data_IF_656179382365
#
_entry.id   IF_656179382365
#
_cell.length_a   1.000
_cell.length_b   1.000
_cell.length_c   1.000
_cell.angle_alpha   90.00
_cell.angle_beta   90.00
_cell.angle_gamma   90.00
#
_symmetry.space_group_name_H-M   'P 1'
#
loop_
_entity.id
_entity.type
_entity.pdbx_description
1 polymer ?
#
# COMPACT_ATOMS: atom_id res chain seq x y z
N UNK A 1 38.43 -57.54 6.50
CA UNK A 1 37.45 -59.06 5.97
C UNK A 1 36.84 -59.06 7.11
N UNK A 2 35.94 -59.95 7.10
CA UNK A 2 34.57 -60.56 7.99
C UNK A 2 34.89 -60.27 9.44
N UNK A 3 33.41 -59.91 10.45
CA UNK A 3 33.07 -60.52 11.65
C UNK A 3 34.08 -59.94 13.15
N UNK A 4 33.61 -59.98 14.02
CA UNK A 4 31.65 -59.85 14.42
C UNK A 4 31.48 -60.48 16.23
N UNK A 5 30.78 -60.23 16.92
CA UNK A 5 29.90 -60.74 17.91
C UNK A 5 30.15 -61.77 18.37
N UNK A 6 30.52 -61.02 19.93
CA UNK A 6 29.19 -62.10 20.86
C UNK A 6 29.16 -61.84 22.10
N UNK A 7 27.74 -60.91 22.91
CA UNK A 7 27.71 -61.46 24.59
C UNK A 7 28.56 -61.25 25.57
N UNK A 8 28.12 -61.20 27.00
CA UNK A 8 26.32 -61.41 27.27
C UNK A 8 26.18 -60.65 28.57
N UNK A 9 24.58 -60.42 29.08
CA UNK A 9 23.74 -60.37 29.56
C UNK A 9 24.23 -59.04 31.03
N UNK A 10 23.03 -58.60 31.71
CA UNK A 10 21.30 -58.98 32.30
C UNK A 10 20.50 -58.37 32.14
N UNK A 11 19.26 -58.66 32.04
CA UNK A 11 18.08 -58.08 32.82
C UNK A 11 17.17 -57.89 31.63
N UNK A 12 15.72 -57.95 31.51
CA UNK A 12 14.65 -58.59 32.14
C UNK A 12 14.62 -56.78 33.24
N UNK A 13 13.53 -56.53 32.34
CA UNK A 13 11.68 -56.95 32.15
C UNK A 13 11.20 -55.34 31.16
N UNK A 14 10.45 -55.53 30.14
CA UNK A 14 9.12 -56.49 29.64
C UNK A 14 8.61 -55.34 28.48
N UNK A 15 8.24 -56.35 27.10
CA UNK A 15 7.20 -56.14 26.37
C UNK A 15 5.81 -55.26 25.67
N UNK A 16 6.49 -55.42 24.58
CA UNK A 16 5.45 -54.87 23.40
C UNK A 16 4.36 -53.83 23.33
N UNK A 17 3.51 -53.55 21.92
CA UNK A 17 2.65 -52.44 22.08
C UNK A 17 1.67 -52.85 21.50
N UNK A 18 0.60 -51.54 21.36
CA UNK A 18 -0.46 -51.28 21.00
C UNK A 18 -1.12 -50.19 20.47
N UNK A 19 -1.80 -50.39 19.63
CA UNK A 19 -3.09 -49.17 18.94
C UNK A 19 -3.60 -48.41 19.66
N UNK A 20 -4.47 -47.53 19.30
CA UNK A 20 -5.56 -46.63 19.03
C UNK A 20 -6.66 -46.80 19.95
N UNK A 21 -7.47 -45.73 20.54
CA UNK A 21 -8.94 -45.61 20.35
C UNK A 21 -8.86 -45.15 22.11
N UNK A 22 -9.07 -44.16 22.43
CA UNK A 22 -10.36 -43.48 23.27
C UNK A 22 -10.90 -44.50 24.42
N UNK A 23 -11.76 -43.79 25.37
CA UNK A 23 -11.93 -42.40 25.77
C UNK A 23 -11.77 -42.25 27.55
N UNK A 24 -12.45 -40.70 27.67
CA UNK A 24 -12.87 -40.20 28.60
C UNK A 24 -12.79 -38.49 28.82
N UNK A 25 -14.52 -38.02 29.17
CA UNK A 25 -15.11 -36.89 29.46
C UNK A 25 -13.80 -36.13 30.84
N UNK A 26 -13.48 -34.99 30.12
CA UNK A 26 -13.68 -33.78 31.26
C UNK A 26 -13.89 -32.37 30.90
N UNK A 27 -15.11 -31.70 31.10
CA UNK A 27 -15.06 -29.91 30.39
C UNK A 27 -14.60 -29.11 32.02
N UNK A 28 -13.73 -28.28 32.43
CA UNK A 28 -13.57 -27.43 33.29
C UNK A 28 -14.76 -26.13 32.71
N UNK A 29 -14.99 -25.17 33.73
CA UNK A 29 -16.25 -24.34 33.58
C UNK A 29 -15.55 -22.88 34.34
N UNK A 30 -15.77 -21.95 33.78
CA UNK A 30 -15.50 -20.81 34.57
C UNK A 30 -14.06 -20.01 34.22
N UNK A 31 -13.88 -18.81 34.18
CA UNK A 31 -14.34 -17.26 34.13
C UNK A 31 -13.62 -16.50 33.75
N UNK A 32 -13.90 -15.70 32.27
CA UNK A 32 -14.09 -14.40 32.44
C UNK A 32 -13.02 -13.31 33.37
N UNK A 33 -12.77 -12.74 32.36
CA UNK A 33 -12.04 -11.63 32.86
C UNK A 33 -12.51 -10.34 31.59
N UNK A 34 -13.82 -9.15 31.77
CA UNK A 34 -13.79 -8.23 30.64
C UNK A 34 -14.11 -7.08 31.19
N UNK A 35 -13.70 -5.93 30.30
CA UNK A 35 -13.61 -4.69 30.99
C UNK A 35 -15.33 -4.22 30.12
N UNK A 36 -16.16 -3.52 30.94
CA UNK A 36 -17.18 -3.13 30.43
C UNK A 36 -17.29 -1.61 29.79
N UNK A 37 -18.54 -1.27 29.10
CA UNK A 37 -19.36 -0.42 30.07
C UNK A 37 -20.78 -0.31 30.09
N UNK A 38 -21.31 -0.10 30.88
CA UNK A 38 -22.77 0.03 30.74
C UNK A 38 -23.70 0.86 29.78
N UNK A 39 -24.60 0.39 29.88
CA UNK A 39 -26.07 0.97 29.67
C UNK A 39 -27.22 0.11 29.17
N UNK A 40 -28.43 0.20 30.33
CA UNK A 40 -29.55 -0.55 30.19
C UNK A 40 -30.73 0.36 30.84
N UNK A 41 -32.14 0.99 30.34
CA UNK A 41 -33.23 -0.15 30.25
C UNK A 41 -34.00 0.40 29.11
N UNK A 42 -35.26 -0.56 29.13
CA UNK A 42 -35.96 -1.68 29.85
C UNK A 42 -36.93 -2.01 28.80
N UNK A 43 -37.70 -2.74 28.74
CA UNK A 43 -39.01 -3.59 28.13
C UNK A 43 -38.79 -5.21 27.90
N UNK A 44 -39.71 -5.75 28.20
CA UNK A 44 -41.22 -5.65 29.29
C UNK A 44 -41.96 -6.83 28.93
N UNK A 45 -41.62 -8.24 29.82
CA UNK A 45 -42.56 -8.83 29.45
C UNK A 45 -42.68 -10.13 28.34
N UNK A 46 -43.48 -11.17 28.25
CA UNK A 46 -43.88 -11.99 28.78
C UNK A 46 -43.95 -13.65 28.76
N UNK A 47 -43.56 -14.71 29.38
CA UNK A 47 -44.17 -15.90 29.45
C UNK A 47 -43.97 -16.87 28.19
N UNK A 48 -44.26 -18.32 28.52
CA UNK A 48 -44.13 -18.92 29.06
C UNK A 48 -44.57 -20.71 28.70
N UNK A 49 -43.86 -21.65 29.03
CA UNK A 49 -44.53 -22.95 28.48
C UNK A 49 -43.98 -23.34 27.14
N UNK A 50 -43.13 -24.45 27.12
CA UNK A 50 -43.22 -25.79 27.59
C UNK A 50 -44.03 -26.55 26.93
N UNK A 51 -43.77 -27.98 26.35
CA UNK A 51 -42.67 -28.95 27.80
C UNK A 51 -42.73 -30.27 27.03
N UNK A 52 -41.74 -31.40 27.21
CA UNK A 52 -41.69 -32.40 26.90
C UNK A 52 -42.05 -33.18 25.15
N UNK A 53 -41.28 -34.32 24.66
CA UNK A 53 -40.27 -35.18 25.20
C UNK A 53 -39.61 -36.11 24.08
N UNK A 54 -39.30 -36.85 24.44
CA UNK A 54 -38.47 -38.57 24.00
C UNK A 54 -38.71 -38.58 22.10
N UNK A 55 -37.09 -39.08 22.23
CA UNK A 55 -36.46 -39.69 20.68
C UNK A 55 -37.48 -41.19 19.98
N UNK A 56 -37.65 -41.00 18.95
CA UNK A 56 -36.73 -42.24 18.04
C UNK A 56 -37.39 -41.76 16.55
N UNK A 57 -36.24 -42.21 15.92
CA UNK A 57 -35.95 -43.11 14.86
C UNK A 57 -36.48 -43.35 13.18
N UNK A 58 -35.63 -43.02 12.24
CA UNK A 58 -36.05 -44.30 10.87
C UNK A 58 -36.68 -43.17 9.84
N UNK A 59 -35.99 -43.71 8.59
CA UNK A 59 -36.18 -41.82 7.50
C UNK A 59 -37.09 -42.74 6.56
N UNK A 60 -37.59 -41.71 5.86
CA UNK A 60 -38.74 -41.54 4.23
C UNK A 60 -38.51 -40.61 3.69
N UNK A 61 -38.88 -40.65 2.46
CA UNK A 61 -38.44 -39.43 0.96
C UNK A 61 -38.98 -38.66 1.61
N UNK A 62 -38.20 -37.57 0.42
CA UNK A 62 -38.67 -36.35 0.86
C UNK A 62 -40.35 -36.11 -0.51
N UNK A 63 -40.78 -35.82 -0.06
CA UNK A 63 -42.49 -35.42 -0.81
C UNK A 63 -42.07 -34.00 -1.41
N UNK A 64 -42.81 -34.09 -2.67
CA UNK A 64 -43.08 -32.21 -3.62
C UNK A 64 -43.79 -31.37 -2.78
N UNK A 65 -43.50 -29.80 -2.31
CA UNK A 65 -44.12 -29.12 -2.39
C UNK A 65 -45.24 -28.75 -3.34
N UNK A 66 -46.82 -28.13 -3.19
CA UNK A 66 -47.68 -28.50 -4.35
C UNK A 66 -47.87 -27.23 -5.22
N UNK A 67 -49.00 -27.41 -6.46
CA UNK A 67 -49.26 -26.86 -7.87
C UNK A 67 -49.33 -25.33 -7.15
N UNK A 68 -48.80 -23.71 -7.46
CA UNK A 68 -49.23 -22.74 -7.76
C UNK A 68 -50.03 -22.68 -9.30
N UNK A 69 -50.91 -22.29 -9.00
CA UNK A 69 -51.82 -21.92 -10.23
C UNK A 69 -51.73 -20.64 -10.85
N UNK A 70 -51.84 -20.88 -12.50
CA UNK A 70 -50.98 -19.55 -13.12
C UNK A 70 -52.01 -18.12 -13.09
N UNK A 71 -51.36 -17.31 -12.12
CA UNK A 71 -52.76 -15.52 -12.71
C UNK A 71 -52.53 -15.36 -14.00
N UNK A 72 -53.69 -15.13 -14.07
CA UNK A 72 -54.00 -13.88 -15.17
C UNK A 72 -52.95 -12.78 -15.46
N UNK A 73 -52.73 -12.78 -16.39
CA UNK A 73 -51.86 -10.95 -16.50
C UNK A 73 -53.32 -10.09 -16.95
N UNK A 74 -53.30 -9.28 -16.41
CA UNK A 74 -54.32 -7.98 -16.77
C UNK A 74 -53.98 -7.07 -17.94
N UNK A 75 -54.09 -7.06 -18.69
CA UNK A 75 -53.31 -5.84 -20.11
C UNK A 75 -53.23 -4.57 -19.74
N UNK A 76 -54.11 -4.23 -18.51
CA UNK A 76 -54.36 -2.77 -18.61
C UNK A 76 -53.01 -2.24 -17.22
N UNK A 77 -51.98 -2.57 -17.23
CA UNK A 77 -50.67 -1.91 -16.61
C UNK A 77 -49.66 -2.27 -17.91
N UNK A 78 -49.13 -1.34 -18.47
CA UNK A 78 -48.98 -0.08 -18.34
C UNK A 78 -47.67 0.89 -18.39
N UNK A 79 -47.26 2.14 -19.56
CA UNK A 79 -46.18 1.91 -20.14
C UNK A 79 -44.88 1.89 -18.50
N UNK A 80 -43.69 1.55 -19.50
CA UNK A 80 -42.56 1.37 -18.45
C UNK A 80 -42.40 2.43 -17.89
N UNK A 81 -41.96 3.21 -16.57
CA UNK A 81 -41.56 4.61 -16.14
C UNK A 81 -40.35 4.97 -17.38
N UNK A 82 -40.02 6.18 -17.48
CA UNK A 82 -38.78 6.62 -18.09
C UNK A 82 -37.83 6.50 -17.24
N UNK A 83 -37.23 6.03 -17.58
CA UNK A 83 -35.52 5.59 -16.64
C UNK A 83 -35.17 6.90 -16.24
N UNK A 84 -35.30 7.82 -15.13
CA UNK A 84 -34.59 9.04 -14.68
C UNK A 84 -33.65 8.33 -14.36
N UNK A 85 -32.52 8.43 -15.28
CA UNK A 85 -31.30 8.24 -14.92
C UNK A 85 -30.94 10.26 -14.27
N UNK A 86 -29.99 10.42 -13.53
CA UNK A 86 -29.52 11.55 -12.58
C UNK A 86 -29.80 12.70 -13.95
N UNK A 87 -30.71 13.47 -13.22
CA UNK A 87 -31.19 14.49 -14.57
C UNK A 87 -29.41 15.19 -14.86
N UNK A 88 -29.12 15.58 -15.83
CA UNK A 88 -28.25 15.63 -16.63
C UNK A 88 -28.24 17.34 -16.19
N UNK A 89 -27.37 17.10 -15.12
CA UNK A 89 -27.18 18.68 -13.92
C UNK A 89 -26.49 19.39 -15.35
N UNK A 90 -27.10 20.48 -15.58
CA UNK A 90 -26.65 21.48 -16.46
C UNK A 90 -25.58 22.27 -15.80
N UNK A 91 -24.21 22.09 -15.74
CA UNK A 91 -23.27 22.73 -15.48
C UNK A 91 -23.25 23.85 -16.36
N UNK A 92 -23.88 25.13 -16.29
CA UNK A 92 -23.65 26.61 -16.57
C UNK A 92 -22.12 26.81 -16.28
N UNK A 93 -20.94 25.90 -17.36
CA UNK A 93 -19.76 25.73 -16.93
C UNK A 93 -18.97 27.23 -17.99
N UNK A 94 -19.41 28.25 -17.06
CA UNK A 94 -18.61 29.23 -17.67
C UNK A 94 -17.83 29.50 -18.78
N UNK A 95 -17.61 29.98 -19.76
CA UNK A 95 -16.54 29.47 -20.95
C UNK A 95 -15.37 29.42 -20.62
N UNK A 96 -14.86 30.10 -19.93
CA UNK A 96 -13.73 30.22 -19.68
C UNK A 96 -13.00 28.92 -18.68
N UNK A 97 -13.79 28.14 -18.11
CA UNK A 97 -13.75 26.79 -17.68
C UNK A 97 -13.88 25.57 -18.57
N UNK A 98 -14.42 25.48 -19.41
CA UNK A 98 -14.87 25.11 -20.62
C UNK A 98 -13.60 25.06 -21.20
N UNK A 99 -12.98 26.17 -21.67
CA UNK A 99 -11.65 26.76 -22.56
C UNK A 99 -10.42 25.71 -21.34
N UNK A 100 -10.17 25.96 -19.98
CA UNK A 100 -9.11 26.11 -19.35
C UNK A 100 -8.91 24.28 -19.22
N UNK A 101 -10.51 23.34 -19.66
CA UNK A 101 -10.59 22.01 -19.47
C UNK A 101 -10.41 21.40 -20.73
N UNK A 102 -10.64 22.17 -21.57
CA UNK A 102 -10.05 22.03 -23.67
C UNK A 102 -8.23 22.10 -23.58
N UNK A 103 -8.05 23.25 -22.74
CA UNK A 103 -6.48 23.75 -22.98
C UNK A 103 -5.72 23.04 -22.18
N UNK A 104 -5.90 22.11 -21.20
CA UNK A 104 -5.66 21.18 -20.34
C UNK A 104 -5.44 19.65 -21.00
N UNK A 105 -6.47 19.54 -21.60
CA UNK A 105 -6.20 18.03 -22.16
C UNK A 105 -6.15 17.97 -23.36
N UNK A 106 -5.07 19.10 -24.35
CA UNK A 106 -4.28 19.36 -25.17
C UNK A 106 -3.07 18.63 -25.33
N UNK A 107 -2.83 17.10 -25.91
CA UNK A 107 -1.50 17.09 -26.10
C UNK A 107 -0.67 17.69 -26.21
N UNK A 108 -0.67 18.52 -27.29
CA UNK A 108 0.06 19.39 -27.59
C UNK A 108 0.82 20.72 -26.55
N UNK A 109 -0.38 20.72 -25.60
CA UNK A 109 0.35 21.66 -24.38
C UNK A 109 0.67 20.73 -23.11
N UNK A 110 0.38 19.69 -22.91
CA UNK A 110 1.12 18.33 -22.57
C UNK A 110 3.17 18.33 -22.44
N UNK A 111 2.94 18.25 -23.76
CA UNK A 111 4.27 18.11 -24.68
C UNK A 111 5.39 19.12 -24.38
N UNK A 112 4.18 20.75 -24.58
CA UNK A 112 5.22 22.01 -24.30
C UNK A 112 5.27 22.18 -23.20
N UNK A 113 4.39 21.77 -22.05
CA UNK A 113 5.02 21.70 -20.90
C UNK A 113 6.00 20.98 -20.52
N UNK A 114 5.99 19.42 -21.06
CA UNK A 114 7.29 18.39 -20.65
C UNK A 114 8.22 18.99 -20.82
N UNK A 115 8.26 19.53 -22.43
CA UNK A 115 9.86 20.37 -22.88
C UNK A 115 10.19 21.48 -21.69
N UNK A 116 9.82 21.86 -21.31
CA UNK A 116 9.97 23.04 -20.52
C UNK A 116 10.82 22.64 -19.61
N UNK A 117 9.65 21.85 -18.57
CA UNK A 117 10.46 20.88 -17.43
C UNK A 117 11.69 20.43 -17.79
N UNK A 118 12.24 19.69 -19.24
CA UNK A 118 13.41 19.11 -19.30
C UNK A 118 14.33 20.19 -19.74
N UNK A 119 13.97 21.18 -19.98
CA UNK A 119 14.85 22.51 -20.64
C UNK A 119 15.26 23.19 -19.50
N UNK A 120 14.51 23.26 -18.32
CA UNK A 120 14.51 23.55 -17.14
C UNK A 120 15.80 22.92 -16.58
N UNK A 121 15.52 21.84 -16.15
CA UNK A 121 16.31 20.94 -15.54
C UNK A 121 17.70 21.08 -15.99
N UNK A 122 17.85 20.82 -17.76
CA UNK A 122 19.23 21.21 -18.37
C UNK A 122 19.88 22.47 -17.82
N UNK A 123 18.87 23.82 -17.79
CA UNK A 123 19.59 25.00 -17.35
C UNK A 123 20.02 25.06 -15.51
N UNK A 124 19.15 23.97 -14.85
CA UNK A 124 19.75 24.18 -13.54
C UNK A 124 21.20 23.40 -13.82
N UNK A 125 21.44 22.54 -14.79
CA UNK A 125 22.60 21.99 -14.46
C UNK A 125 23.59 22.71 -15.05
N UNK A 126 23.48 23.43 -16.40
CA UNK A 126 24.09 24.08 -16.92
C UNK A 126 24.10 25.75 -15.75
N UNK A 127 23.54 26.42 -14.86
CA UNK A 127 23.86 27.20 -13.53
C UNK A 127 24.67 26.63 -12.81
N UNK A 128 24.68 25.03 -12.46
CA UNK A 128 26.00 24.60 -11.64
C UNK A 128 27.47 25.14 -11.57
N UNK A 129 27.33 25.47 -13.33
CA UNK A 129 28.91 25.78 -13.74
C UNK A 129 28.91 26.92 -13.44
N UNK A 130 30.45 27.35 -12.36
CA UNK A 130 30.74 28.75 -12.25
C UNK A 130 30.99 29.45 -12.96
N UNK A 131 31.79 29.02 -14.34
CA UNK A 131 32.47 29.99 -15.74
C UNK A 131 31.07 30.07 -16.21
N UNK A 132 30.40 29.82 -16.94
CA UNK A 132 28.93 29.81 -17.32
C UNK A 132 28.26 30.80 -16.24
N UNK A 133 28.09 30.63 -15.06
CA UNK A 133 26.80 31.42 -13.81
C UNK A 133 27.54 33.16 -13.93
N UNK A 134 28.81 33.42 -14.04
CA UNK A 134 29.74 34.28 -14.56
C UNK A 134 29.36 34.79 -15.34
N UNK A 135 29.46 34.51 -16.39
CA UNK A 135 29.26 35.74 -17.75
C UNK A 135 28.04 35.28 -17.84
N UNK A 136 27.24 35.01 -17.61
CA UNK A 136 25.82 34.73 -17.98
C UNK A 136 24.62 35.01 -16.65
N UNK A 137 24.76 34.92 -15.75
CA UNK A 137 23.69 34.79 -14.73
C UNK A 137 22.39 35.87 -14.63
N UNK A 138 22.86 36.70 -15.13
CA UNK A 138 21.39 37.79 -15.75
C UNK A 138 20.61 37.28 -16.62
N UNK A 139 21.33 36.42 -17.96
CA UNK A 139 20.22 35.54 -18.59
C UNK A 139 19.60 34.61 -17.83
N UNK A 140 20.41 33.39 -16.75
CA UNK A 140 19.81 32.50 -16.52
C UNK A 140 18.92 32.72 -15.31
N UNK A 141 18.94 34.10 -14.78
CA UNK A 141 18.02 34.74 -13.97
C UNK A 141 16.59 34.83 -15.12
N UNK A 142 16.44 35.61 -15.74
CA UNK A 142 15.74 36.08 -16.56
C UNK A 142 14.39 35.18 -17.41
N UNK A 143 15.82 33.70 -17.52
CA UNK A 143 15.19 32.44 -18.12
C UNK A 143 14.36 31.84 -16.91
N UNK A 144 15.44 31.56 -15.68
CA UNK A 144 14.69 31.27 -14.77
C UNK A 144 12.97 31.77 -14.22
N UNK A 145 13.36 33.07 -14.41
CA UNK A 145 11.82 33.59 -14.06
C UNK A 145 10.64 33.50 -15.53
N UNK A 146 10.80 33.28 -16.40
CA UNK A 146 9.88 33.15 -18.01
C UNK A 146 9.27 31.43 -17.47
N UNK A 147 10.46 30.57 -17.02
CA UNK A 147 9.94 29.23 -17.04
C UNK A 147 8.92 29.18 -15.12
N UNK A 148 9.27 29.85 -14.37
CA UNK A 148 8.69 30.02 -13.26
C UNK A 148 6.75 30.25 -13.76
N UNK A 149 7.17 31.61 -14.35
CA UNK A 149 5.69 32.07 -15.13
C UNK A 149 4.94 31.10 -15.88
N UNK A 150 5.47 30.35 -16.59
CA UNK A 150 5.02 29.27 -17.90
C UNK A 150 4.45 28.16 -16.38
N UNK A 151 4.98 28.13 -15.54
CA UNK A 151 4.55 27.21 -14.12
C UNK A 151 3.41 27.40 -14.10
N UNK A 152 3.57 28.95 -13.05
CA UNK A 152 2.67 28.88 -12.57
C UNK A 152 1.03 29.73 -13.27
N UNK A 153 0.97 30.12 -14.47
CA UNK A 153 0.35 29.66 -15.25
C UNK A 153 -0.36 28.46 -15.58
N UNK A 154 0.41 27.88 -15.35
CA UNK A 154 0.35 25.80 -16.14
C UNK A 154 -0.48 25.10 -15.16
N UNK A 155 0.01 25.89 -13.67
CA UNK A 155 -0.64 25.06 -12.65
C UNK A 155 -2.50 26.02 -12.43
N UNK A 156 -2.65 27.15 -12.45
CA UNK A 156 -3.81 28.14 -12.60
C UNK A 156 -4.82 27.66 -13.94
N UNK A 157 -4.42 27.42 -14.96
CA UNK A 157 -5.26 26.43 -16.08
C UNK A 157 -5.63 24.88 -15.09
N UNK A 158 -4.76 24.29 -14.71
CA UNK A 158 -5.24 23.00 -14.28
C UNK A 158 -6.03 22.97 -13.01
N UNK A 159 -6.06 24.16 -12.38
CA UNK A 159 -6.66 24.57 -11.21
C UNK A 159 -8.20 25.27 -11.51
N UNK A 160 -8.20 25.75 -12.51
CA UNK A 160 -9.15 26.42 -12.74
C UNK A 160 -10.44 25.27 -13.72
N UNK A 161 -9.75 24.41 -14.18
CA UNK A 161 -10.26 23.29 -15.01
C UNK A 161 -11.57 22.67 -14.20
N UNK A 162 -10.84 22.59 -12.70
CA UNK A 162 -11.56 21.73 -11.80
C UNK A 162 -12.58 22.95 -10.85
N UNK A 163 -12.85 23.71 -11.53
CA UNK A 163 -14.13 24.63 -11.15
C UNK A 163 -14.99 24.12 -11.09
N UNK A 164 -15.98 24.83 -10.40
CA UNK A 164 -15.83 25.25 -8.44
C UNK A 164 -15.34 24.26 -7.86
N UNK A 165 -15.21 22.41 -8.21
CA UNK A 165 -15.06 21.81 -7.27
C UNK A 165 -13.27 21.85 -7.32
N UNK A 166 -13.17 22.86 -6.41
CA UNK A 166 -11.65 22.60 -6.02
C UNK A 166 -11.25 21.01 -5.29
N UNK A 167 -11.82 20.51 -4.31
CA UNK A 167 -11.82 19.44 -3.45
C UNK A 167 -11.09 18.41 -4.91
N UNK A 168 -11.88 18.40 -5.95
CA UNK A 168 -10.99 17.12 -6.70
C UNK A 168 -9.65 17.50 -7.01
N UNK A 169 -9.31 18.65 -7.22
CA UNK A 169 -7.77 19.14 -7.82
C UNK A 169 -7.24 18.72 -6.43
N UNK A 170 -7.42 18.55 -5.58
CA UNK A 170 -6.99 18.60 -3.77
C UNK A 170 -6.71 16.81 -3.40
N UNK A 171 -7.65 15.83 -4.60
CA UNK A 171 -7.87 14.48 -4.20
C UNK A 171 -6.34 13.83 -4.87
N UNK A 172 -5.94 14.82 -5.47
CA UNK A 172 -4.92 13.95 -6.86
C UNK A 172 -3.90 14.15 -6.06
N UNK A 173 -3.13 13.41 -5.52
CA UNK A 173 -1.74 13.58 -4.58
C UNK A 173 -0.47 14.40 -6.15
N UNK A 174 -0.77 14.06 -7.02
CA UNK A 174 0.44 14.64 -8.70
C UNK A 174 -0.23 16.31 -8.49
N UNK A 175 -1.29 16.68 -8.52
CA UNK A 175 -1.97 17.84 -8.60
C UNK A 175 -1.25 18.47 -7.38
N UNK A 176 -1.68 17.80 -5.88
CA UNK A 176 -1.29 18.35 -4.77
C UNK A 176 0.50 18.75 -5.14
N UNK A 177 1.53 18.19 -5.00
CA UNK A 177 2.74 18.34 -5.02
C UNK A 177 3.18 18.76 -6.50
N UNK A 178 2.69 18.82 -7.53
CA UNK A 178 2.69 20.14 -8.49
C UNK A 178 2.81 21.48 -8.22
N UNK A 179 1.70 21.56 -7.39
CA UNK A 179 0.77 22.93 -6.78
C UNK A 179 1.98 23.02 -5.46
N UNK A 180 2.27 22.24 -4.37
CA UNK A 180 3.45 22.33 -3.75
C UNK A 180 4.92 22.74 -4.15
N UNK A 181 5.28 22.37 -5.24
CA UNK A 181 6.51 22.39 -5.82
C UNK A 181 6.47 24.08 -6.50
N UNK A 182 5.76 24.42 -7.27
CA UNK A 182 5.20 25.90 -7.86
C UNK A 182 4.71 26.82 -6.50
N UNK A 183 4.19 26.40 -5.28
CA UNK A 183 3.91 27.70 -4.42
C UNK A 183 5.19 27.58 -3.72
N UNK A 184 6.32 26.92 -3.25
CA UNK A 184 7.20 26.49 -2.62
C UNK A 184 8.55 27.46 -3.28
N UNK A 185 8.34 27.39 -4.86
CA UNK A 185 9.29 27.94 -5.48
C UNK A 185 9.24 29.34 -5.87
N UNK A 186 7.84 29.85 -5.74
CA UNK A 186 7.34 31.20 -5.18
C UNK A 186 8.12 31.99 -4.39
N UNK A 187 8.34 31.34 -2.97
CA UNK A 187 8.57 31.14 -1.98
C UNK A 187 10.12 32.75 -1.72
N UNK A 188 9.93 33.80 -1.54
CA UNK A 188 10.85 35.27 -1.66
C UNK A 188 12.69 34.81 -1.30
N UNK A 189 13.27 34.87 -2.02
CA UNK A 189 14.88 34.49 -2.07
C UNK A 189 15.89 35.43 -1.24
N UNK A 190 15.21 36.14 0.00
CA UNK A 190 15.47 37.21 0.90
C UNK A 190 15.04 36.50 2.34
N UNK A 191 15.62 37.25 3.67
CA UNK A 191 15.25 36.60 5.11
C UNK A 191 15.81 35.36 5.50
N UNK A 192 15.25 34.67 6.36
CA UNK A 192 15.73 33.74 6.99
C UNK A 192 15.67 32.49 6.02
N UNK A 193 14.55 32.52 5.18
CA UNK A 193 14.44 31.09 4.69
C UNK A 193 14.94 31.50 3.36
N UNK A 194 15.74 32.15 2.20
CA UNK A 194 16.67 32.34 1.34
C UNK A 194 17.32 30.95 1.20
N UNK A 195 18.04 30.26 1.91
CA UNK A 195 18.59 29.30 1.59
C UNK A 195 18.18 27.56 1.54
N UNK A 196 16.76 27.72 1.87
CA UNK A 196 15.78 27.08 1.92
C UNK A 196 14.89 27.14 0.63
N UNK A 197 14.44 28.51 0.09
CA UNK A 197 13.83 28.55 -0.77
C UNK A 197 14.63 28.50 -2.32
N UNK A 198 15.80 28.78 -1.58
CA UNK A 198 17.01 28.53 -2.99
C UNK A 198 17.01 27.04 -3.41
N UNK A 199 16.70 26.01 -2.37
CA UNK A 199 16.80 25.08 -2.53
C UNK A 199 15.95 24.46 -3.02
N UNK A 200 14.62 24.82 -2.26
CA UNK A 200 13.31 24.49 -3.06
C UNK A 200 13.03 24.29 -4.71
N UNK A 201 13.92 25.30 -5.26
CA UNK A 201 13.66 25.93 -6.47
C UNK A 201 14.20 24.22 -7.50
N UNK A 202 15.12 23.77 -7.40
CA UNK A 202 16.01 22.25 -7.30
C UNK A 202 14.55 20.96 -7.54
N UNK A 203 13.84 21.49 -6.39
CA UNK A 203 12.87 20.53 -6.33
C UNK A 203 11.86 20.72 -7.82
N UNK A 204 11.73 21.80 -8.66
CA UNK A 204 11.18 21.80 -9.76
C UNK A 204 11.42 21.08 -11.06
N UNK A 205 12.83 20.27 -10.88
CA UNK A 205 13.21 19.12 -11.78
C UNK A 205 12.35 17.78 -11.28
N UNK A 206 11.72 17.50 -10.04
CA UNK A 206 11.18 16.94 -9.82
C UNK A 206 9.82 16.13 -10.80
N UNK A 207 9.31 17.29 -11.00
CA UNK A 207 8.32 17.62 -11.94
C UNK A 207 8.10 16.50 -13.14
N UNK A 208 9.63 16.42 -13.51
CA UNK A 208 9.32 15.25 -14.59
C UNK A 208 8.97 13.87 -14.29
N UNK A 209 8.63 13.76 -12.70
CA UNK A 209 8.00 12.47 -12.27
C UNK A 209 6.60 12.91 -12.74
N UNK A 210 6.08 13.97 -12.25
CA UNK A 210 4.89 14.29 -12.23
C UNK A 210 4.29 14.69 -14.14
N UNK A 211 5.17 15.09 -14.70
CA UNK A 211 4.77 14.67 -15.97
C UNK A 211 4.52 13.72 -16.83
N UNK A 212 5.71 12.56 -16.66
CA UNK A 212 5.55 11.09 -17.23
C UNK A 212 4.57 10.47 -16.72
N UNK A 213 3.94 10.09 -17.23
CA UNK A 213 3.09 8.85 -16.63
C UNK A 213 3.71 7.42 -16.07
N UNK A 214 4.93 6.80 -16.73
CA UNK A 214 5.60 5.91 -16.47
C UNK A 214 6.51 6.00 -15.55
N UNK A 215 6.66 7.00 -14.88
CA UNK A 215 7.33 7.77 -14.02
C UNK A 215 6.11 7.61 -12.40
N UNK A 216 5.34 8.36 -12.78
CA UNK A 216 3.98 8.01 -11.78
C UNK A 216 3.90 6.54 -10.98
N UNK A 217 3.51 5.66 -12.53
CA UNK A 217 3.36 4.20 -12.36
C UNK A 217 4.67 3.54 -11.63
N UNK A 218 5.75 3.93 -11.70
CA UNK A 218 6.97 2.78 -11.01
C UNK A 218 6.90 3.91 -9.51
N UNK A 219 6.73 5.48 -9.37
CA UNK A 219 7.09 5.30 -8.10
C UNK A 219 5.59 5.08 -7.41
N UNK A 220 4.47 4.93 -7.59
CA UNK A 220 3.49 4.78 -7.26
C UNK A 220 3.18 3.00 -6.90
N UNK A 221 3.95 2.20 -7.89
CA UNK A 221 4.24 0.99 -7.29
C UNK A 221 5.33 0.79 -6.45
N UNK A 222 6.33 1.35 -6.15
CA UNK A 222 7.48 1.28 -5.09
C UNK A 222 6.72 1.63 -3.87
N UNK A 223 6.14 3.36 -3.74
CA UNK A 223 5.01 4.01 -2.90
C UNK A 223 4.13 1.98 -1.93
N UNK A 224 3.82 1.66 -2.89
CA UNK A 224 2.67 0.25 -2.92
C UNK A 224 3.06 -0.61 -1.93
N UNK A 225 4.20 -0.95 -1.93
CA UNK A 225 5.10 -1.95 -1.82
C UNK A 225 5.62 -1.24 0.05
N UNK A 226 5.57 -0.62 -0.03
CA UNK A 226 6.20 0.24 1.64
C UNK A 226 5.19 -0.49 2.91
N UNK A 227 3.45 -0.41 2.55
CA UNK A 227 3.25 -0.73 3.91
C UNK A 227 3.31 -2.32 3.92
N UNK A 228 3.93 -3.20 3.46
CA UNK A 228 3.74 -4.38 3.52
C UNK A 228 5.14 -4.15 4.72
N UNK A 229 5.78 -3.43 4.60
CA UNK A 229 7.11 -3.88 4.93
C UNK A 229 7.33 -3.28 6.69
N UNK A 230 5.84 -2.16 6.99
CA UNK A 230 5.85 -1.46 8.08
C UNK A 230 6.18 -2.08 9.47
N UNK A 231 5.59 -3.19 9.84
CA UNK A 231 5.55 -4.02 11.05
C UNK A 231 6.98 -4.51 11.38
N UNK A 232 7.82 -4.76 10.02
CA UNK A 232 9.40 -5.03 10.22
C UNK A 232 10.42 -3.44 10.50
N UNK A 233 9.78 -2.54 10.04
CA UNK A 233 10.66 -1.12 9.93
C UNK A 233 10.40 -0.57 11.60
N UNK A 234 9.07 -0.72 12.02
CA UNK A 234 8.76 -0.60 13.33
C UNK A 234 9.39 -1.51 14.31
N UNK A 235 9.47 -3.09 13.84
CA UNK A 235 9.86 -3.91 15.21
C UNK A 235 11.86 -2.97 15.02
N UNK A 236 12.67 -3.11 13.59
CA UNK A 236 13.60 -2.42 13.62
C UNK A 236 13.77 -1.36 14.29
N UNK A 237 13.24 -0.40 14.37
CA UNK A 237 12.91 0.94 14.72
C UNK A 237 13.09 1.07 16.44
N UNK A 238 12.06 0.17 16.88
CA UNK A 238 12.16 -0.31 18.55
C UNK A 238 13.60 -0.82 18.93
N UNK A 239 14.16 -1.88 17.82
CA UNK A 239 15.94 -2.49 18.19
C UNK A 239 16.91 -1.48 18.45
N UNK A 240 16.71 -0.63 17.49
CA UNK A 240 17.52 0.72 16.83
C UNK A 240 17.56 1.68 18.27
N UNK A 241 16.11 1.76 18.67
CA UNK A 241 16.24 2.81 19.89
C UNK A 241 16.50 2.01 21.58
N UNK A 242 16.46 1.13 21.55
CA UNK A 242 16.88 0.12 22.67
C UNK A 242 18.05 0.46 22.95
N UNK A 243 18.95 -0.38 21.58
CA UNK A 243 20.23 -0.10 21.55
C UNK A 243 21.14 1.50 21.78
N UNK A 244 20.42 2.22 21.04
CA UNK A 244 21.09 3.50 21.25
C UNK A 244 20.90 3.90 22.88
N UNK A 245 20.01 3.85 23.59
CA UNK A 245 19.61 4.03 25.08
C UNK A 245 20.84 3.37 25.80
N UNK A 246 20.85 2.16 25.44
CA UNK A 246 22.02 1.43 26.06
C UNK A 246 23.68 2.00 25.31
N UNK A 247 23.66 1.92 24.44
CA UNK A 247 24.69 2.67 24.05
C UNK A 247 25.56 3.86 24.66
N UNK A 248 24.34 5.35 24.48
CA UNK A 248 24.64 6.19 25.56
C UNK A 248 24.61 5.97 26.87
N UNK A 249 24.21 4.53 27.30
CA UNK A 249 24.91 4.44 29.02
C UNK A 249 26.36 3.35 29.08
N UNK A 250 26.10 3.14 27.79
CA UNK A 250 28.12 2.49 28.41
C UNK A 250 28.83 3.30 27.59
N UNK A 251 28.64 4.04 26.47
CA UNK A 251 29.64 4.49 26.00
C UNK A 251 29.90 6.41 25.70
N UNK A 252 28.47 6.87 26.35
CA UNK A 252 28.33 8.30 26.22
C UNK A 252 29.49 9.18 26.78
N UNK A 253 30.03 8.37 28.20
CA UNK A 253 31.32 9.20 28.34
C UNK A 253 32.66 8.75 27.90
N UNK A 254 32.97 7.88 26.97
CA UNK A 254 33.78 7.28 26.43
C UNK A 254 33.83 8.16 25.03
N UNK A 255 32.90 8.47 24.22
CA UNK A 255 32.82 8.85 22.85
C UNK A 255 31.88 9.60 23.13
N UNK A 256 31.72 10.83 23.53
CA UNK A 256 30.03 11.62 23.04
C UNK A 256 29.99 12.47 21.78
N UNK A 257 30.81 11.78 20.60
CA UNK A 257 30.35 12.45 19.27
C UNK A 257 29.22 11.30 19.08
N UNK A 258 29.54 10.34 18.75
CA UNK A 258 28.82 9.01 18.53
C UNK A 258 27.56 8.88 20.19
N UNK A 259 28.00 8.72 20.86
CA UNK A 259 26.90 8.17 21.88
C UNK A 259 26.29 9.08 22.84
N UNK A 260 26.40 10.68 22.68
CA UNK A 260 26.49 11.73 23.23
C UNK A 260 24.72 12.01 23.57
N UNK A 261 24.02 12.08 22.82
CA UNK A 261 22.57 12.45 22.80
C UNK A 261 21.73 11.09 21.45
N UNK A 262 20.48 10.53 22.01
CA UNK A 262 19.40 9.61 21.39
C UNK A 262 19.95 9.76 19.68
N UNK A 263 19.29 11.11 18.85
CA UNK A 263 20.15 11.34 17.38
C UNK A 263 21.21 10.94 17.19
N UNK A 264 22.80 11.09 17.60
CA UNK A 264 23.83 10.75 17.09
C UNK A 264 24.11 9.42 17.29
N UNK A 265 23.22 8.40 18.82
CA UNK A 265 23.48 7.17 19.03
C UNK A 265 22.26 6.47 17.83
N UNK A 266 21.46 7.16 17.24
CA UNK A 266 20.80 6.31 16.41
C UNK A 266 20.86 6.37 14.83
N UNK A 267 22.06 7.09 14.80
CA UNK A 267 22.66 7.65 13.56
C UNK A 267 24.23 6.66 13.36
N UNK A 268 24.44 6.22 14.56
CA UNK A 268 25.66 5.49 14.61
C UNK A 268 25.19 3.61 14.60
N UNK A 269 23.90 3.66 14.70
CA UNK A 269 23.11 2.59 15.31
C UNK A 269 22.91 2.19 13.36
N UNK A 270 22.65 3.17 12.34
CA UNK A 270 22.14 3.29 11.18
C UNK A 270 23.45 2.89 10.58
N UNK A 271 24.33 3.53 10.78
CA UNK A 271 25.49 2.87 10.41
C UNK A 271 26.25 1.81 10.40
N UNK A 272 26.17 1.25 11.55
CA UNK A 272 26.58 -0.09 11.99
C UNK A 272 25.50 -1.07 11.41
N UNK A 273 24.57 -0.71 11.68
CA UNK A 273 23.26 -1.42 10.40
C UNK A 273 23.48 -1.82 8.99
N UNK A 274 24.23 -0.71 8.35
CA UNK A 274 24.59 -0.90 7.48
C UNK A 274 25.97 -2.02 6.90
N UNK A 275 26.72 -2.29 8.31
CA UNK A 275 28.07 -2.71 8.43
C UNK A 275 29.09 -1.99 8.14
N UNK A 276 28.59 -0.72 8.00
CA UNK A 276 30.06 0.40 8.26
C UNK A 276 30.29 0.78 9.15
N UNK A 277 31.72 1.19 9.52
CA UNK A 277 32.26 2.03 10.77
C UNK A 277 32.55 1.06 12.00
N UNK A 278 31.54 -0.12 12.15
CA UNK A 278 31.35 -0.85 13.18
C UNK A 278 32.52 -1.76 14.36
N UNK A 279 33.38 -1.74 13.68
CA UNK A 279 34.50 -2.03 13.91
C UNK A 279 35.81 -1.45 15.10
N UNK A 280 35.61 -0.14 13.80
CA UNK A 280 36.46 1.01 14.50
C UNK A 280 35.79 1.64 15.78
N UNK A 281 34.75 1.53 16.18
CA UNK A 281 33.80 2.10 17.16
C UNK A 281 33.95 0.97 18.14
N UNK A 282 33.59 -0.32 17.90
CA UNK A 282 33.76 -0.85 18.79
C UNK A 282 35.44 -1.20 19.31
N UNK A 283 36.22 -0.87 18.68
CA UNK A 283 37.48 -1.04 19.26
C UNK A 283 38.03 0.51 20.16
N UNK A 284 37.23 1.44 19.43
CA UNK A 284 37.23 2.86 20.79
C UNK A 284 36.44 2.71 22.04
N UNK A 285 35.76 1.24 21.23
CA UNK A 285 34.62 1.07 22.76
C UNK A 285 35.19 0.33 23.58
N UNK A 286 36.21 -0.79 23.43
CA UNK A 286 37.12 -1.72 23.84
C UNK A 286 38.29 -1.04 24.69
N UNK A 287 38.59 0.03 24.62
CA UNK A 287 39.43 0.86 25.20
C UNK A 287 39.44 1.44 26.26
N UNK A 288 37.61 1.67 26.66
CA UNK A 288 37.04 1.99 27.98
C UNK A 288 36.29 0.59 29.03
N UNK A 289 35.82 -0.48 27.50
CA UNK A 289 35.07 -1.38 28.49
C UNK A 289 35.51 -2.68 27.76
N UNK A 290 36.32 -3.70 28.09
CA UNK A 290 36.79 -5.08 27.54
C UNK A 290 35.45 -5.84 27.37
N UNK A 291 34.29 -5.96 27.67
CA UNK A 291 33.05 -6.67 26.77
C UNK A 291 32.14 -5.50 25.64
N UNK A 292 32.99 -4.71 25.65
CA UNK A 292 31.99 -3.86 24.35
C UNK A 292 31.59 -4.30 23.27
N UNK A 293 32.63 -5.53 22.64
CA UNK A 293 32.81 -6.56 21.94
C UNK A 293 31.51 -7.19 21.58
N UNK A 294 30.43 -7.42 22.87
CA UNK A 294 29.00 -8.44 22.83
C UNK A 294 27.84 -7.30 22.47
N UNK A 295 28.33 -6.00 22.94
CA UNK A 295 27.25 -5.01 22.78
C UNK A 295 27.30 -4.95 20.90
N UNK A 296 28.21 -4.41 20.58
CA UNK A 296 28.73 -4.45 19.03
C UNK A 296 28.01 -5.84 17.81
N UNK A 297 29.10 -7.09 18.60
CA UNK A 297 28.57 -8.14 17.94
C UNK A 297 26.70 -8.69 18.00
N UNK A 298 26.53 -8.42 19.17
CA UNK A 298 24.81 -8.72 19.54
C UNK A 298 23.84 -8.18 18.70
N UNK A 299 24.08 -6.17 18.41
CA UNK A 299 23.32 -5.65 17.70
C UNK A 299 24.12 -6.23 16.08
N UNK A 300 24.86 -6.70 15.52
CA UNK A 300 25.03 -6.67 14.47
C UNK A 300 24.68 -8.29 13.79
N UNK A 301 24.46 -8.97 14.79
CA UNK A 301 23.95 -10.34 14.77
C UNK A 301 22.26 -10.18 14.40
N UNK A 302 21.94 -9.62 15.00
CA UNK A 302 20.27 -8.75 15.57
C UNK A 302 19.54 -7.99 14.21
N UNK A 303 20.54 -7.08 14.10
CA UNK A 303 20.40 -6.11 12.77
C UNK A 303 20.20 -7.23 11.83
N UNK A 304 21.09 -7.82 11.19
CA UNK A 304 21.07 -8.68 9.81
C UNK A 304 20.10 -9.34 9.97
N UNK A 305 19.86 -10.78 10.88
CA UNK A 305 18.85 -11.18 11.55
C UNK A 305 17.41 -10.51 10.95
N UNK A 306 17.42 -9.04 10.89
CA UNK A 306 15.89 -8.90 10.60
C UNK A 306 15.78 -8.23 9.74
N UNK A 307 17.17 -7.57 8.77
CA UNK A 307 17.36 -7.15 7.75
C UNK A 307 17.29 -8.43 6.57
N UNK A 308 18.18 -9.40 6.44
CA UNK A 308 17.42 -10.91 6.20
C UNK A 308 15.85 -11.23 6.05
N UNK A 309 15.62 -11.20 7.31
CA UNK A 309 13.53 -11.48 7.63
C UNK A 309 12.71 -10.23 6.11
N UNK A 310 13.10 -9.04 6.57
CA UNK A 310 12.84 -8.09 5.47
C UNK A 310 13.02 -8.17 4.39
N UNK A 311 14.43 -8.84 3.59
CA UNK A 311 13.84 -9.36 2.62
C UNK A 311 13.62 -10.22 2.06
N UNK A 312 13.61 -11.45 2.68
CA UNK A 312 12.50 -12.10 2.81
C UNK A 312 10.90 -12.23 2.58
N UNK A 313 10.29 -11.65 3.39
CA UNK A 313 9.29 -10.65 3.27
C UNK A 313 9.03 -10.15 2.50
N UNK A 314 9.99 -9.15 1.63
CA UNK A 314 9.46 -9.09 0.15
C UNK A 314 9.52 -9.25 -1.05
N UNK A 315 10.05 -10.46 -0.58
CA UNK A 315 10.12 -11.75 -2.09
C UNK A 315 9.35 -12.45 -1.78
N UNK A 316 8.54 -12.83 -0.65
CA UNK A 316 7.47 -13.75 -0.40
C UNK A 316 6.09 -12.95 -0.85
N UNK A 317 6.17 -11.41 -0.57
CA UNK A 317 5.31 -10.93 -1.14
C UNK A 317 4.74 -10.49 -2.66
N UNK A 318 6.30 -10.70 -3.26
CA UNK A 318 6.22 -10.08 -4.52
C UNK A 318 5.78 -11.90 -5.56
N UNK A 319 6.36 -12.64 -4.66
CA UNK A 319 5.92 -14.11 -5.01
C UNK A 319 4.63 -14.50 -5.22
N UNK A 320 3.67 -13.85 -3.89
CA UNK A 320 2.36 -13.88 -3.92
C UNK A 320 1.41 -12.97 -4.31
N UNK A 321 2.14 -11.86 -4.95
CA UNK A 321 1.48 -11.06 -6.09
C UNK A 321 1.22 -11.58 -7.52
N UNK A 322 2.58 -12.24 -7.82
CA UNK A 322 2.88 -12.77 -9.21
C UNK A 322 1.61 -14.38 -9.15
N UNK A 323 1.89 -14.78 -8.26
CA UNK A 323 1.13 -16.32 -7.98
C UNK A 323 -0.55 -15.65 -7.89
N UNK A 324 -0.59 -14.81 -7.51
CA UNK A 324 -2.45 -14.25 -7.15
C UNK A 324 -2.94 -13.80 -8.63
N UNK A 325 -1.70 -13.14 -9.50
CA UNK A 325 -2.36 -12.58 -11.22
C UNK A 325 -2.15 -14.00 -12.18
N UNK A 326 -1.00 -14.74 -11.99
CA UNK A 326 -1.33 -16.09 -12.63
C UNK A 326 -2.70 -16.89 -12.40
N UNK A 327 -2.85 -17.15 -10.96
CA UNK A 327 -4.14 -17.80 -10.75
C UNK A 327 -5.26 -16.89 -11.01
N UNK A 328 -5.79 -15.88 -10.99
CA UNK A 328 -6.75 -14.77 -11.66
C UNK A 328 -6.79 -15.05 -13.21
N UNK A 329 -5.69 -14.96 -14.51
CA UNK A 329 -5.59 -15.58 -15.15
C UNK A 329 -5.83 -17.01 -15.91
N UNK A 330 -5.29 -18.00 -14.99
CA UNK A 330 -5.78 -19.42 -15.20
C UNK A 330 -6.95 -19.85 -14.77
N UNK A 331 -7.79 -18.75 -13.86
CA UNK A 331 -9.30 -18.75 -13.81
C UNK A 331 -10.24 -18.17 -14.65
N UNK A 332 -9.65 -17.34 -15.02
CA UNK A 332 -10.88 -16.67 -16.42
C UNK A 332 -10.34 -17.66 -17.75
N UNK A 333 -9.57 -18.22 -17.87
CA UNK A 333 -9.39 -19.47 -19.17
C UNK A 333 -10.17 -20.41 -18.57
N UNK A 334 -10.12 -20.99 -17.65
CA UNK A 334 -11.18 -21.85 -17.78
C UNK A 334 -12.58 -21.79 -17.93
N UNK A 335 -12.97 -20.55 -17.01
CA UNK A 335 -14.55 -19.90 -17.22
C UNK A 335 -14.98 -19.41 -19.24
N UNK A 336 -13.63 -19.11 -19.85
CA UNK A 336 -14.12 -18.61 -20.87
C UNK A 336 -14.84 -19.96 -22.01
N UNK A 337 -14.59 -21.79 -22.03
CA UNK A 337 -15.66 -22.45 -22.61
C UNK A 337 -16.92 -22.56 -22.62
N UNK A 338 -17.08 -22.35 -20.83
CA UNK A 338 -18.25 -22.55 -20.35
C UNK A 338 -19.36 -20.59 -20.88
N UNK A 339 -19.06 -20.05 -20.77
CA UNK A 339 -19.29 -18.38 -21.31
C UNK A 339 -19.21 -18.72 -23.11
N UNK A 340 -18.55 -19.21 -23.52
CA UNK A 340 -18.45 -19.31 -24.85
C UNK A 340 -19.22 -20.69 -25.15
N UNK A 341 -19.99 -20.89 -24.55
CA UNK A 341 -20.61 -22.70 -25.01
C UNK A 341 -22.39 -21.62 -24.43
N UNK A 342 -22.42 -21.01 -23.96
CA UNK A 342 -23.99 -20.15 -22.95
C UNK A 342 -23.83 -19.26 -23.93
N UNK A 343 -23.10 -18.55 -24.77
CA UNK A 343 -23.35 -17.93 -25.78
C UNK A 343 -23.74 -17.99 -27.29
N UNK A 344 -22.77 -19.26 -27.46
CA UNK A 344 -23.68 -20.25 -28.23
C UNK A 344 -25.16 -20.71 -28.23
N UNK A 345 -25.38 -21.10 -27.19
CA UNK A 345 -26.59 -21.53 -27.05
C UNK A 345 -27.75 -20.21 -27.01
N UNK A 346 -27.56 -18.92 -26.38
CA UNK A 346 -28.34 -17.93 -26.37
C UNK A 346 -28.74 -17.29 -27.98
N UNK A 347 -27.55 -18.00 -28.91
CA UNK A 347 -27.31 -17.32 -30.40
C UNK A 347 -28.32 -17.83 -31.16
N UNK A 348 -28.51 -19.54 -30.54
CA UNK A 348 -29.46 -20.58 -31.79
C UNK A 348 -31.07 -19.78 -31.23
N UNK A 349 -31.55 -19.52 -29.68
CA UNK A 349 -32.46 -18.88 -29.29
C UNK A 349 -32.94 -17.91 -29.90
N UNK A 350 -32.36 -17.13 -30.30
CA UNK A 350 -32.69 -15.49 -30.79
C UNK A 350 -32.67 -16.26 -32.14
N UNK A 351 -32.16 -17.10 -33.09
CA UNK A 351 -31.97 -16.93 -34.43
C UNK A 351 -33.12 -18.25 -35.13
N UNK A 352 -33.56 -19.13 -33.77
CA UNK A 352 -34.88 -19.77 -33.98
C UNK A 352 -36.10 -18.93 -33.91
N UNK A 353 -35.85 -17.77 -33.19
CA UNK A 353 -37.04 -17.11 -32.53
C UNK A 353 -37.04 -16.16 -33.74
N UNK A 354 -35.92 -15.60 -34.56
CA UNK A 354 -35.95 -14.34 -35.34
C UNK A 354 -36.52 -15.54 -37.01
N UNK A 355 -36.55 -16.82 -37.25
CA UNK A 355 -36.69 -17.47 -38.17
C UNK A 355 -38.30 -17.61 -38.14
N UNK A 356 -38.88 -17.83 -36.78
CA UNK A 356 -40.34 -18.17 -36.37
C UNK A 356 -41.29 -16.76 -36.43
N UNK A 357 -40.73 -15.57 -36.43
CA UNK A 357 -40.90 -14.24 -36.59
C UNK A 357 -40.78 -13.63 -38.50
N UNK A 358 -40.46 -14.48 -38.69
CA UNK A 358 -40.27 -14.41 -40.83
C UNK A 358 -41.22 -15.42 -41.22
N UNK A 359 -41.54 -16.48 -40.47
CA UNK A 359 -42.72 -17.32 -40.64
C UNK A 359 -44.21 -16.78 -40.87
N UNK A 360 -44.42 -15.61 -40.22
CA UNK A 360 -45.53 -14.82 -40.31
C UNK A 360 -46.00 -13.55 -40.75
#
# INVERSE_FOLDING_TARGET
MARGTCQPDRGVLLFLPCARDEPRRARPVWAEEAIAPEARPRLGGLRRRGRHRDDRFRLGPRTRPPLLRPSRRDPRRGRPAPVTGPIFCSQESRPMITSCRRLAANPRFQNAVLFVIVANAVLIGLETSATLSERHGALFHAVNLVVQVIFAVEIAIRLLAHAPRFDRFFRDGWNVFDFTIVGLSLLPVAGPFATVARLARLLRALRIVSALPELRLIVATMLRSIPSLANVIVLLGLILYVYAVVGIHLFGGVDPAHWGSLPRAGLTLFEILTLEGWVDLMDASLAATRWAWFYYVSFVVLAVFVVINLFIAIVINNLEAAKKDDAVFGAGERELPARLAQIREQLAEVETALRASKER
#
